data_IF_788956227870
#
_entry.id   IF_788956227870
#
_cell.length_a   1.000
_cell.length_b   1.000
_cell.length_c   1.000
_cell.angle_alpha   90.00
_cell.angle_beta   90.00
_cell.angle_gamma   90.00
#
_symmetry.space_group_name_H-M   'P 1'
#
loop_
_entity.id
_entity.type
_entity.pdbx_description
1 polymer ?
#
# COMPACT_ATOMS: atom_id res chain seq x y z
N UNK A 1 4.98 17.14 3.55
CA UNK A 1 3.53 16.02 3.29
C UNK A 1 3.04 16.32 4.63
N UNK A 2 1.93 16.70 5.36
CA UNK A 2 1.35 16.30 6.52
C UNK A 2 1.02 14.82 6.52
N UNK A 3 1.11 13.50 7.17
CA UNK A 3 0.21 12.57 7.05
C UNK A 3 -0.79 12.06 6.49
N UNK A 4 -1.53 13.36 6.57
CA UNK A 4 -2.79 13.54 6.29
C UNK A 4 -3.23 13.28 4.81
N UNK A 5 -2.39 12.96 3.53
CA UNK A 5 -3.01 12.44 1.98
C UNK A 5 -1.87 11.89 1.48
N UNK A 6 -1.37 10.55 1.82
CA UNK A 6 -1.05 9.70 1.32
C UNK A 6 -1.35 9.31 0.28
N UNK A 7 -2.85 9.35 -0.42
CA UNK A 7 -3.57 9.45 -1.30
C UNK A 7 -5.03 9.98 -1.09
N UNK A 8 -4.96 10.26 -2.63
CA UNK A 8 -6.35 11.00 -2.58
C UNK A 8 -7.34 10.26 -3.06
N UNK A 9 -8.63 10.32 -2.17
CA UNK A 9 -9.82 10.13 -2.37
C UNK A 9 -10.23 9.56 -3.80
N UNK A 10 -9.93 10.32 -5.01
CA UNK A 10 -10.23 9.60 -5.81
C UNK A 10 -9.43 8.49 -6.80
N UNK A 11 -7.78 8.69 -6.27
CA UNK A 11 -7.07 7.08 -6.36
C UNK A 11 -7.41 6.08 -5.49
N UNK A 12 -7.82 6.14 -4.09
CA UNK A 12 -8.58 5.04 -2.99
C UNK A 12 -10.25 4.72 -4.24
N UNK A 13 -10.97 5.30 -4.46
CA UNK A 13 -11.90 4.98 -5.52
C UNK A 13 -11.46 4.21 -6.56
N UNK A 14 -10.64 4.42 -7.57
CA UNK A 14 -10.30 3.72 -8.10
C UNK A 14 -9.67 2.25 -8.38
N UNK A 15 -8.90 2.80 -7.09
CA UNK A 15 -8.03 1.02 -6.32
C UNK A 15 -8.90 0.10 -6.14
N UNK A 16 -9.93 0.50 -5.34
CA UNK A 16 -11.07 -0.65 -4.76
C UNK A 16 -12.09 -0.82 -5.34
N UNK A 17 -12.34 0.21 -6.43
CA UNK A 17 -13.08 -0.44 -7.35
C UNK A 17 -12.43 -1.64 -8.82
N UNK A 18 -11.36 -1.32 -8.56
CA UNK A 18 -10.83 -2.43 -9.50
C UNK A 18 -10.26 -3.14 -8.72
N UNK A 19 -10.20 -3.39 -7.46
CA UNK A 19 -10.05 -4.68 -6.55
C UNK A 19 -10.87 -5.26 -6.43
N UNK A 20 -12.17 -4.42 -5.97
CA UNK A 20 -12.87 -5.34 -5.72
C UNK A 20 -13.72 -5.98 -7.14
N UNK A 21 -13.83 -5.41 -8.82
CA UNK A 21 -14.20 -6.62 -9.59
C UNK A 21 -13.15 -7.60 -9.96
N UNK A 22 -12.03 -7.41 -10.07
CA UNK A 22 -11.25 -8.45 -9.42
C UNK A 22 -11.00 -9.37 -8.90
N UNK A 23 -11.35 -8.92 -7.34
CA UNK A 23 -11.73 -10.21 -6.39
C UNK A 23 -10.09 -10.21 -6.08
N UNK A 24 -9.66 -9.53 -6.18
CA UNK A 24 -7.42 -9.65 -5.74
C UNK A 24 -7.28 -8.10 -5.29
N UNK A 25 -6.32 -8.29 -4.28
CA UNK A 25 -5.93 -7.42 -3.97
C UNK A 25 -5.05 -6.57 -4.86
N UNK A 26 -5.30 -4.62 -4.91
CA UNK A 26 -4.06 -4.25 -5.80
C UNK A 26 -3.15 -3.60 -4.81
N UNK A 27 -1.64 -3.44 -5.24
CA UNK A 27 -0.49 -2.92 -4.37
C UNK A 27 -0.31 -1.94 -5.52
N UNK A 28 0.46 -0.72 -4.84
CA UNK A 28 0.86 0.59 -5.77
C UNK A 28 2.37 0.96 -4.91
N UNK A 29 3.50 0.77 -5.74
CA UNK A 29 4.43 1.42 -5.52
C UNK A 29 4.42 2.70 -5.12
N UNK A 30 4.61 4.20 -4.39
CA UNK A 30 4.49 5.67 -4.81
C UNK A 30 5.98 5.72 -4.26
N UNK A 31 6.57 7.10 -4.88
CA UNK A 31 7.66 7.76 -4.40
C UNK A 31 7.41 8.94 -3.59
N UNK A 32 8.02 10.01 -2.86
CA UNK A 32 7.69 10.80 -2.26
C UNK A 32 6.82 12.26 -3.08
N UNK A 33 7.46 12.13 -4.15
CA UNK A 33 6.66 13.22 -5.14
C UNK A 33 5.01 12.64 -5.61
N UNK A 34 5.03 11.74 -4.89
CA UNK A 34 3.54 11.14 -5.82
C UNK A 34 3.44 10.15 -7.15
N UNK A 35 4.88 10.16 -7.50
CA UNK A 35 4.73 9.54 -8.79
C UNK A 35 4.70 7.57 -8.55
N UNK A 36 3.80 7.18 -9.26
CA UNK A 36 3.74 5.77 -9.53
C UNK A 36 5.20 4.96 -9.70
N UNK A 37 5.20 3.72 -9.44
CA UNK A 37 7.16 3.46 -9.38
C UNK A 37 6.37 1.98 -10.06
N UNK A 38 5.42 1.12 -9.59
CA UNK A 38 4.93 0.18 -9.59
C UNK A 38 3.55 -0.21 -9.34
N UNK A 39 2.94 -1.51 -10.09
CA UNK A 39 1.81 -1.98 -9.75
C UNK A 39 1.50 -2.74 -9.63
N UNK A 40 0.99 -3.53 -8.39
CA UNK A 40 0.34 -5.30 -8.54
C UNK A 40 -0.63 -5.81 -8.33
N UNK A 41 -1.28 -7.04 -8.92
CA UNK A 41 -2.23 -7.81 -8.71
C UNK A 41 -1.53 -8.61 -7.82
N UNK A 42 -2.03 -9.20 -6.31
CA UNK A 42 -2.09 -10.44 -6.05
C UNK A 42 -3.68 -11.21 -5.75
N UNK A 43 -3.22 -11.99 -4.49
CA UNK A 43 -4.48 -12.59 -4.26
C UNK A 43 -5.63 -12.45 -3.88
N UNK A 44 -6.57 -12.75 -2.86
CA UNK A 44 -7.65 -12.05 -1.74
C UNK A 44 -7.29 -11.59 -0.86
N UNK A 45 -5.47 -12.02 -0.47
CA UNK A 45 -4.68 -12.23 0.82
C UNK A 45 -3.49 -11.01 0.75
N UNK A 46 -2.90 -11.18 0.03
CA UNK A 46 -1.61 -11.08 -0.95
C UNK A 46 -0.96 -10.41 -1.67
N UNK A 47 -0.20 -9.26 -1.72
CA UNK A 47 0.17 -8.98 -2.73
C UNK A 47 2.03 -9.23 -3.21
N UNK A 48 2.17 -9.75 -4.20
CA UNK A 48 3.91 -10.08 -3.98
C UNK A 48 4.56 -8.59 -4.66
N UNK A 49 5.77 -7.74 -3.72
CA UNK A 49 5.83 -6.28 -3.92
C UNK A 49 7.27 -7.28 -4.63
N UNK A 50 7.98 -6.30 -6.07
CA UNK A 50 8.81 -6.64 -6.47
C UNK A 50 10.30 -6.71 -5.77
N UNK A 51 11.48 -7.19 -6.33
CA UNK A 51 12.83 -6.89 -5.32
C UNK A 51 13.19 -5.24 -5.75
N UNK A 52 13.46 -4.61 -4.62
CA UNK A 52 13.57 -3.26 -4.68
C UNK A 52 15.31 -2.52 -5.02
N UNK A 53 16.01 -3.89 -5.33
CA UNK A 53 17.19 -3.97 -5.51
C UNK A 53 18.08 -3.74 -3.91
N UNK A 54 19.41 -3.98 -4.09
CA UNK A 54 20.01 -3.45 -2.70
C UNK A 54 20.96 -2.66 -2.43
N UNK A 55 20.84 -1.63 -3.34
CA UNK A 55 21.12 0.31 -3.20
C UNK A 55 20.76 0.97 -2.04
N UNK A 56 19.51 0.86 -1.90
CA UNK A 56 19.18 1.49 -0.50
C UNK A 56 18.99 1.01 0.71
N UNK A 57 19.47 -0.47 1.06
CA UNK A 57 18.71 -1.14 2.45
C UNK A 57 19.22 -0.37 3.40
N UNK A 58 20.37 0.41 3.40
CA UNK A 58 21.07 1.34 4.59
C UNK A 58 20.24 2.33 4.98
N UNK A 59 18.96 2.84 4.21
CA UNK A 59 17.85 4.32 4.11
C UNK A 59 17.01 3.78 4.57
N UNK A 60 15.53 4.45 4.79
CA UNK A 60 14.72 3.93 3.91
C UNK A 60 14.43 4.65 2.61
N UNK A 61 13.70 3.90 1.86
CA UNK A 61 13.57 3.76 0.01
C UNK A 61 13.26 4.99 -0.28
N UNK A 62 12.20 6.04 0.09
CA UNK A 62 11.77 6.96 -0.08
C UNK A 62 10.20 6.58 -0.71
N UNK A 63 9.69 5.52 -0.66
CA UNK A 63 9.07 4.47 -1.18
C UNK A 63 7.49 4.07 -0.67
N UNK A 64 6.63 4.09 -0.40
CA UNK A 64 5.22 3.96 -0.08
C UNK A 64 4.88 2.61 -0.32
N UNK A 65 3.95 1.81 0.07
CA UNK A 65 3.16 0.96 -0.42
C UNK A 65 1.56 1.66 -0.29
N UNK A 66 0.61 1.53 -1.21
CA UNK A 66 -1.00 1.79 -1.14
C UNK A 66 -1.03 0.17 -1.74
N UNK A 67 -2.26 -0.01 -0.85
CA UNK A 67 -2.64 -1.26 -1.25
C UNK A 67 -4.26 -1.53 -0.43
N UNK A 68 -5.07 -2.98 -1.08
CA UNK A 68 -6.34 -3.09 -0.68
C UNK A 68 -6.24 -4.51 -0.31
N UNK A 69 -7.55 -4.10 1.02
CA UNK A 69 -7.70 -5.37 1.68
C UNK A 69 -9.09 -5.82 1.70
N UNK A 70 -9.78 -6.74 1.16
CA UNK A 70 -11.05 -7.43 0.53
C UNK A 70 -11.61 -8.45 2.12
N UNK A 71 -10.62 -8.13 3.00
CA UNK A 71 -11.40 -9.08 3.89
C UNK A 71 -11.50 -8.17 5.38
N UNK A 72 -11.60 -6.79 4.70
CA UNK A 72 -11.32 -5.79 5.93
C UNK A 72 -10.67 -5.91 7.20
N UNK A 73 -9.86 -6.41 6.82
CA UNK A 73 -8.89 -6.31 8.20
C UNK A 73 -7.95 -4.74 8.25
N UNK A 74 -7.09 -4.59 9.49
CA UNK A 74 -6.71 -3.18 9.31
C UNK A 74 -4.68 -3.97 8.76
N UNK A 75 -3.39 -3.64 8.84
CA UNK A 75 -2.25 -3.89 8.33
C UNK A 75 -1.79 -4.88 9.30
N UNK A 76 -1.79 -6.56 8.47
CA UNK A 76 -0.99 -7.35 8.96
C UNK A 76 -0.04 -7.62 9.53
N UNK A 77 0.35 -8.32 10.13
CA UNK A 77 2.11 -8.99 10.50
C UNK A 77 2.66 -8.61 9.20
N UNK A 78 2.33 -9.42 8.08
CA UNK A 78 3.12 -9.39 7.11
C UNK A 78 3.31 -7.97 6.20
N UNK A 79 2.21 -7.05 6.38
CA UNK A 79 2.62 -5.54 5.87
C UNK A 79 3.69 -5.27 6.39
N UNK A 80 3.66 -5.41 7.90
CA UNK A 80 4.80 -4.53 9.55
C UNK A 80 6.32 -4.99 8.64
N UNK A 81 6.13 -6.18 8.24
CA UNK A 81 7.46 -7.15 8.09
C UNK A 81 7.87 -6.73 6.65
N UNK A 82 7.09 -6.61 5.74
CA UNK A 82 7.49 -6.04 4.26
C UNK A 82 8.16 -4.54 4.75
N UNK A 83 7.07 -3.41 5.26
CA UNK A 83 7.30 -1.97 5.57
C UNK A 83 8.87 -2.15 6.44
N UNK A 84 9.23 -3.17 7.10
CA UNK A 84 10.47 -3.40 7.69
C UNK A 84 11.36 -3.48 6.68
N UNK A 85 11.59 -4.60 6.47
CA UNK A 85 12.51 -5.63 5.69
C UNK A 85 12.58 -4.77 4.02
N UNK A 86 11.69 -4.34 3.41
CA UNK A 86 11.74 -3.46 2.39
C UNK A 86 11.92 -2.12 2.73
N UNK A 87 12.48 -1.76 3.66
CA UNK A 87 12.82 -0.29 4.51
C UNK A 87 12.09 0.67 3.58
N UNK A 88 10.40 0.95 3.31
CA UNK A 88 9.40 1.57 3.29
C UNK A 88 9.50 2.77 3.92
N UNK A 89 8.87 3.50 3.68
CA UNK A 89 8.35 4.70 4.35
C UNK A 89 7.62 4.98 4.97
N UNK A 90 6.21 4.07 4.32
CA UNK A 90 5.10 4.00 5.06
C UNK A 90 4.27 2.70 3.99
N UNK A 91 3.40 2.00 4.59
CA UNK A 91 2.82 0.95 4.18
C UNK A 91 1.09 1.60 4.51
N UNK A 92 0.16 1.45 3.30
CA UNK A 92 -1.49 1.90 3.78
C UNK A 92 -2.24 0.48 3.30
N UNK A 93 -2.71 0.68 3.85
CA UNK A 93 -4.15 -0.61 3.38
C UNK A 93 -5.56 0.01 3.44
N UNK A 94 -5.93 0.27 2.00
CA UNK A 94 -7.56 0.60 2.37
C UNK A 94 -8.63 -0.64 2.32
N UNK A 95 -9.22 -0.76 3.20
CA UNK A 95 -10.50 -2.13 2.93
C UNK A 95 -11.49 -1.59 1.99
N UNK A 96 -11.76 -2.59 1.33
CA UNK A 96 -12.65 -2.78 0.60
C UNK A 96 -14.52 -2.95 0.73
N UNK A 97 -15.16 -2.35 0.25
CA UNK A 97 -16.30 -2.54 0.76
C UNK A 97 -17.27 -3.61 -0.39
N UNK A 98 -18.44 -4.22 -0.12
CA UNK A 98 -19.61 -5.28 -0.69
C UNK A 98 -19.52 -4.70 -2.29
N UNK A 99 -19.36 -3.00 -2.42
CA UNK A 99 -19.86 -2.03 -3.24
C UNK A 99 -18.43 -1.61 -4.13
N UNK A 100 -17.44 -2.58 -3.63
CA UNK A 100 -16.34 -2.33 -4.21
C UNK A 100 -16.05 -0.66 -3.74
N UNK A 101 -16.07 0.14 -2.89
CA UNK A 101 -15.60 1.40 -2.12
C UNK A 101 -14.90 1.23 -1.26
N UNK A 102 -13.74 2.52 -0.87
CA UNK A 102 -13.03 2.38 0.25
C UNK A 102 -13.90 2.77 1.11
N UNK A 103 -13.23 2.26 2.83
CA UNK A 103 -14.40 1.77 3.79
C UNK A 103 -13.36 2.37 5.15
N UNK A 104 -12.23 1.72 4.91
CA UNK A 104 -11.02 2.17 6.24
C UNK A 104 -9.99 2.60 5.13
N UNK A 105 -9.04 3.43 6.23
CA UNK A 105 -7.93 3.43 5.58
C UNK A 105 -6.57 3.18 7.28
N UNK A 106 -5.86 2.34 6.80
CA UNK A 106 -5.11 1.97 7.22
C UNK A 106 -3.76 2.09 7.38
N UNK A 107 -2.54 3.32 8.48
CA UNK A 107 -1.29 3.25 8.00
C UNK A 107 -0.40 2.97 9.06
N UNK A 108 0.86 2.79 8.85
CA UNK A 108 1.60 2.23 9.21
C UNK A 108 3.43 3.30 8.48
N UNK A 109 4.05 3.47 9.37
CA UNK A 109 5.24 4.53 8.83
C UNK A 109 6.48 4.36 9.96
N UNK A 110 7.94 4.77 9.13
CA UNK A 110 9.00 4.39 10.31
C UNK A 110 9.23 5.71 10.24
N UNK A 111 9.13 5.97 11.50
CA UNK A 111 9.49 7.14 12.24
C UNK A 111 10.61 8.02 12.47
N UNK A 112 11.24 8.92 11.99
CA UNK A 112 12.85 9.41 11.67
C UNK A 112 13.04 9.49 13.08
N UNK A 113 14.15 8.52 13.28
CA UNK A 113 15.55 8.54 14.17
C UNK A 113 16.27 9.76 14.21
#
# INVERSE_FOLDING_TARGET
>A
MRPESIVSQEFARQITALSGELGRQIGVLVDRQGHVLDTMVGDDSRIWIPSLGRERAQRLRGLRLIHTHLKKEPLTEEDLSDLTLLRLDAACAITVDEHGLPEHFHLAYIAPG
#
